data_IF_605278423324
#
_entry.id   IF_605278423324
#
_cell.length_a   1.000
_cell.length_b   1.000
_cell.length_c   1.000
_cell.angle_alpha   90.00
_cell.angle_beta   90.00
_cell.angle_gamma   90.00
#
_symmetry.space_group_name_H-M   'P 1'
#
loop_
_entity.id
_entity.type
_entity.pdbx_description
1 polymer ?
#
# COMPACT_ATOMS: atom_id res chain seq x y z
N UNK A 1 -8.99 -26.05 23.82
CA UNK A 1 -8.70 -25.85 22.08
C UNK A 1 -9.26 -24.94 21.75
N UNK A 2 -8.76 -23.28 22.12
CA UNK A 2 -9.17 -22.29 21.04
C UNK A 2 -8.27 -22.08 20.30
N UNK A 3 -8.28 -23.12 19.18
CA UNK A 3 -7.27 -22.45 18.03
C UNK A 3 -8.21 -21.06 16.93
N UNK A 4 -9.56 -21.10 16.98
CA UNK A 4 -10.19 -20.20 16.47
C UNK A 4 -10.68 -19.04 17.27
N UNK A 5 -9.26 -18.53 18.18
CA UNK A 5 -9.41 -17.09 18.39
C UNK A 5 -10.02 -16.12 17.98
N UNK A 6 -10.11 -14.86 18.65
CA UNK A 6 -10.83 -13.58 17.79
C UNK A 6 -9.55 -12.95 16.90
N UNK A 7 -8.49 -13.69 17.24
CA UNK A 7 -7.33 -12.85 16.04
C UNK A 7 -7.46 -13.95 14.48
N UNK A 8 -7.01 -14.73 14.64
CA UNK A 8 -7.80 -15.86 13.73
C UNK A 8 -8.83 -15.52 12.92
N UNK A 9 -10.22 -15.10 13.65
CA UNK A 9 -11.11 -14.79 12.90
C UNK A 9 -11.28 -13.49 11.99
N UNK A 10 -9.95 -12.67 12.71
CA UNK A 10 -10.20 -11.58 12.30
C UNK A 10 -9.24 -11.14 10.83
N UNK A 11 -8.23 -12.09 11.12
CA UNK A 11 -7.31 -12.64 9.92
C UNK A 11 -7.88 -13.04 8.91
N UNK A 12 -8.65 -14.05 8.93
CA UNK A 12 -8.95 -14.87 7.78
C UNK A 12 -10.60 -13.92 7.08
N UNK A 13 -11.32 -13.47 8.25
CA UNK A 13 -12.00 -12.90 7.65
C UNK A 13 -11.35 -10.96 6.58
N UNK A 14 -10.95 -10.56 7.02
CA UNK A 14 -9.79 -9.41 6.30
C UNK A 14 -9.29 -10.23 5.41
N UNK A 15 -8.84 -11.35 5.13
CA UNK A 15 -8.42 -11.94 4.08
C UNK A 15 -9.08 -12.18 2.86
N UNK A 16 -10.42 -12.72 3.22
CA UNK A 16 -11.79 -13.08 1.98
C UNK A 16 -11.69 -11.46 1.65
N UNK A 17 -11.59 -10.50 2.11
CA UNK A 17 -11.96 -9.17 1.59
C UNK A 17 -10.61 -9.07 0.87
N UNK A 18 -9.42 -8.96 1.25
CA UNK A 18 -8.76 -8.81 0.49
C UNK A 18 -8.84 -9.26 -0.87
N UNK A 19 -8.91 -10.69 -0.96
CA UNK A 19 -9.14 -11.71 -2.06
C UNK A 19 -10.05 -10.95 -2.63
N UNK A 20 -11.35 -10.18 -2.39
CA UNK A 20 -12.67 -9.59 -3.47
C UNK A 20 -12.15 -8.36 -3.79
N UNK A 21 -11.31 -7.30 -3.03
CA UNK A 21 -10.35 -6.51 -3.21
C UNK A 21 -9.43 -6.61 -4.10
N UNK A 22 -8.71 -7.65 -4.51
CA UNK A 22 -7.80 -7.88 -5.40
C UNK A 22 -8.35 -8.11 -6.88
N UNK A 23 -9.54 -8.51 -6.58
CA UNK A 23 -10.70 -9.20 -7.61
C UNK A 23 -11.10 -8.33 -8.32
N UNK A 24 -11.32 -7.08 -7.89
CA UNK A 24 -11.98 -5.35 -8.35
C UNK A 24 -10.83 -4.59 -9.04
N UNK A 25 -9.67 -4.91 -8.22
CA UNK A 25 -8.27 -4.23 -8.83
C UNK A 25 -7.79 -4.76 -10.01
N UNK A 26 -8.06 -6.46 -10.29
CA UNK A 26 -7.61 -6.77 -11.49
C UNK A 26 -8.53 -6.45 -12.43
N UNK A 27 -10.02 -6.36 -12.16
CA UNK A 27 -10.95 -6.02 -13.12
C UNK A 27 -10.58 -5.18 -13.74
N UNK A 28 -10.33 -4.26 -12.82
CA UNK A 28 -10.29 -2.75 -13.17
C UNK A 28 -9.00 -2.97 -14.41
N UNK A 29 -7.66 -3.27 -14.00
CA UNK A 29 -6.45 -3.67 -14.47
C UNK A 29 -7.26 -3.94 -15.77
N UNK A 30 -7.88 -5.26 -16.06
CA UNK A 30 -8.59 -5.95 -17.64
C UNK A 30 -9.05 -4.88 -18.03
N UNK A 31 -9.65 -3.95 -17.71
CA UNK A 31 -10.50 -3.23 -18.34
C UNK A 31 -9.81 -2.05 -19.03
N UNK A 32 -8.66 -1.49 -18.68
CA UNK A 32 -7.38 -0.85 -18.81
C UNK A 32 -6.70 -1.54 -19.68
N UNK A 33 -6.50 -3.16 -20.31
CA UNK A 33 -5.45 -3.36 -20.66
C UNK A 33 -4.72 -2.71 -22.04
N UNK A 34 -5.97 -2.63 -23.03
CA UNK A 34 -5.38 -1.94 -24.19
C UNK A 34 -4.63 -0.67 -23.90
N UNK A 35 -5.05 0.49 -22.82
CA UNK A 35 -4.42 1.52 -22.70
C UNK A 35 -3.25 1.16 -22.41
N UNK A 36 -3.23 0.11 -21.52
CA UNK A 36 -1.56 -0.16 -20.54
C UNK A 36 -0.74 -1.33 -22.00
N UNK A 37 -1.23 -1.62 -23.20
CA UNK A 37 -0.23 -1.81 -23.98
C UNK A 37 0.02 -0.60 -25.00
N UNK A 38 -0.16 -0.20 -25.15
CA UNK A 38 0.59 1.13 -25.63
C UNK A 38 1.59 1.42 -25.02
N UNK A 39 2.41 0.75 -24.08
CA UNK A 39 3.37 1.35 -23.07
C UNK A 39 3.83 -0.38 -22.67
N UNK A 40 4.22 -1.31 -23.59
CA UNK A 40 4.29 -2.48 -23.31
C UNK A 40 5.33 -2.93 -21.85
N UNK A 41 6.18 -1.82 -21.77
CA UNK A 41 7.30 -1.33 -20.46
C UNK A 41 6.32 -1.33 -18.93
N UNK A 42 4.77 -0.86 -19.22
CA UNK A 42 4.35 -0.93 -17.51
C UNK A 42 3.76 -1.73 -17.17
N UNK A 43 4.04 -3.03 -17.68
CA UNK A 43 3.55 -4.34 -16.95
C UNK A 43 4.88 -4.80 -15.86
N UNK A 44 6.02 -4.16 -16.26
CA UNK A 44 6.97 -3.89 -15.39
C UNK A 44 6.80 -3.26 -13.90
N UNK A 45 6.28 -2.59 -14.30
CA UNK A 45 5.85 -1.55 -13.01
C UNK A 45 4.82 -1.93 -12.01
N UNK A 46 3.92 -2.67 -12.65
CA UNK A 46 2.27 -2.77 -12.09
C UNK A 46 2.91 -3.57 -10.48
N UNK A 47 3.66 -5.13 -10.95
CA UNK A 47 3.56 -6.17 -9.92
C UNK A 47 4.40 -5.79 -8.60
N UNK A 48 5.65 -4.52 -8.85
CA UNK A 48 6.30 -3.60 -7.85
C UNK A 48 5.40 -2.61 -7.05
N UNK A 49 4.81 -1.91 -8.06
CA UNK A 49 3.98 -0.69 -7.53
C UNK A 49 2.83 -1.26 -6.74
N UNK A 50 2.16 -1.94 -7.15
CA UNK A 50 0.79 -2.86 -6.37
C UNK A 50 1.30 -3.12 -4.85
N UNK A 51 2.86 -4.26 -5.06
CA UNK A 51 3.03 -4.68 -4.07
C UNK A 51 3.75 -3.61 -2.47
N UNK A 52 4.31 -2.26 -2.92
CA UNK A 52 4.86 -1.31 -2.32
C UNK A 52 3.92 -1.30 -1.15
N UNK A 53 2.28 -0.78 -1.63
CA UNK A 53 1.33 -0.42 -0.56
C UNK A 53 1.29 -1.52 0.82
N UNK A 54 1.59 -2.79 0.42
CA UNK A 54 1.37 -3.77 1.83
C UNK A 54 2.91 -3.62 1.95
N UNK A 55 3.34 -2.98 2.01
CA UNK A 55 5.26 -2.86 2.35
C UNK A 55 4.80 -1.99 2.82
N UNK A 56 5.12 -0.37 2.27
CA UNK A 56 5.14 0.59 2.64
C UNK A 56 3.69 0.93 3.63
N UNK A 57 2.55 0.82 3.74
CA UNK A 57 1.46 1.21 4.53
C UNK A 57 1.10 0.00 5.69
N UNK A 58 1.46 -0.96 4.95
CA UNK A 58 1.66 -2.48 6.01
C UNK A 58 2.42 -1.85 6.97
N UNK A 59 3.62 -1.25 6.98
CA UNK A 59 4.79 -1.27 8.10
C UNK A 59 4.79 -0.04 8.86
N UNK A 60 3.73 1.21 8.26
CA UNK A 60 3.59 2.17 9.03
C UNK A 60 2.42 1.59 10.06
N UNK A 61 1.49 1.00 9.60
CA UNK A 61 0.41 0.59 10.41
C UNK A 61 0.81 -0.32 11.45
N UNK A 62 1.48 -1.06 11.19
CA UNK A 62 2.77 -2.21 12.34
C UNK A 62 2.93 -1.65 13.57
N UNK A 63 3.95 -0.24 13.13
CA UNK A 63 4.57 0.55 13.84
C UNK A 63 3.58 1.03 14.80
N UNK A 64 2.29 1.78 14.06
CA UNK A 64 1.52 2.69 14.80
C UNK A 64 0.58 2.06 15.65
N UNK A 65 0.35 0.77 15.43
CA UNK A 65 -0.53 -0.40 16.26
C UNK A 65 0.71 -0.96 17.50
N UNK A 66 2.10 -1.03 17.25
CA UNK A 66 3.25 -1.75 18.39
C UNK A 66 2.92 -0.11 19.20
N UNK A 67 3.06 1.51 19.05
CA UNK A 67 3.14 2.23 19.62
C UNK A 67 1.86 2.55 20.48
N UNK A 68 0.62 2.47 19.99
CA UNK A 68 -0.59 2.26 20.57
C UNK A 68 -0.49 0.88 21.76
N UNK A 69 0.01 -0.18 21.69
CA UNK A 69 -0.23 -1.57 22.37
C UNK A 69 1.09 -0.96 23.39
N UNK A 70 1.76 -0.09 23.19
CA UNK A 70 3.16 -0.14 24.27
C UNK A 70 2.77 1.36 24.86
N UNK A 71 1.71 2.23 24.92
CA UNK A 71 1.11 3.47 25.25
C UNK A 71 2.17 4.36 25.21
N UNK A 72 3.41 4.13 23.81
CA UNK A 72 3.61 5.03 23.15
C UNK A 72 2.93 6.67 22.15
N UNK A 73 2.32 5.90 22.03
CA UNK A 73 0.98 6.45 20.86
C UNK A 73 0.00 6.95 21.70
N UNK A 74 -0.93 7.72 22.08
CA UNK A 74 -1.97 7.77 22.52
C UNK A 74 -3.22 7.82 21.63
N UNK A 75 -4.08 6.73 22.23
CA UNK A 75 -5.62 6.29 21.38
C UNK A 75 -6.04 7.28 21.13
N UNK A 76 -6.19 8.62 22.03
CA UNK A 76 -6.73 9.60 22.41
C UNK A 76 -6.62 11.02 21.37
N UNK A 77 -5.34 10.80 21.06
CA UNK A 77 -4.66 12.03 19.68
C UNK A 77 -4.00 11.28 18.61
N UNK A 78 -4.33 11.74 17.31
CA UNK A 78 -3.95 11.45 16.21
C UNK A 78 -2.33 12.53 16.17
N UNK A 79 -1.91 13.76 16.79
CA UNK A 79 -1.56 14.65 16.69
C UNK A 79 -0.28 14.75 17.40
N UNK A 80 0.33 13.63 17.65
CA UNK A 80 1.51 13.59 18.40
C UNK A 80 3.09 13.36 17.21
N UNK A 81 4.38 14.25 17.75
CA UNK A 81 5.35 13.96 17.22
C UNK A 81 5.34 12.22 16.87
N UNK A 82 5.47 11.67 17.18
CA UNK A 82 5.75 9.83 16.94
C UNK A 82 4.62 9.53 15.32
N UNK A 83 3.77 10.24 16.09
CA UNK A 83 2.53 9.56 14.56
C UNK A 83 3.12 11.06 13.34
N UNK A 84 3.43 11.92 13.90
CA UNK A 84 3.92 13.01 12.51
C UNK A 84 5.28 12.47 12.25
N UNK A 85 6.11 11.88 12.61
CA UNK A 85 7.37 11.09 12.09
C UNK A 85 7.23 9.79 11.48
N UNK A 86 6.49 9.30 12.05
CA UNK A 86 5.86 7.85 11.11
C UNK A 86 5.28 8.37 10.03
N UNK A 87 4.75 8.70 10.13
CA UNK A 87 3.58 9.42 8.37
C UNK A 87 4.20 9.96 7.80
N UNK A 88 5.87 10.99 8.12
CA UNK A 88 6.44 11.56 7.00
C UNK A 88 7.30 10.34 6.74
N UNK A 89 7.94 9.65 7.41
CA UNK A 89 8.70 8.52 6.83
C UNK A 89 7.85 7.65 6.03
N UNK A 90 6.22 6.96 5.62
CA UNK A 90 5.71 6.78 4.83
C UNK A 90 5.36 7.28 3.85
N UNK A 91 5.22 8.66 3.77
CA UNK A 91 5.46 9.14 2.48
C UNK A 91 7.02 9.39 1.54
N UNK A 92 7.79 9.37 2.58
CA UNK A 92 9.04 9.11 2.06
C UNK A 92 9.46 8.21 1.44
N UNK A 93 9.30 6.62 2.12
CA UNK A 93 9.48 5.48 1.65
C UNK A 93 8.41 5.27 0.30
N UNK A 94 7.24 5.73 0.70
CA UNK A 94 6.66 5.46 -0.49
C UNK A 94 7.06 6.43 -2.02
N UNK A 95 7.67 7.66 -1.74
CA UNK A 95 8.77 8.29 -2.86
C UNK A 95 10.01 7.74 -3.38
N UNK A 96 10.50 7.10 -2.42
CA UNK A 96 11.50 7.09 -2.74
C UNK A 96 11.44 5.84 -3.90
N UNK A 97 10.64 4.73 -2.92
CA UNK A 97 10.32 3.53 -4.02
C UNK A 97 9.21 3.36 -5.09
N UNK A 98 8.78 4.59 -5.62
CA UNK A 98 8.60 4.91 -6.39
C UNK A 98 9.13 5.40 -7.33
N UNK A 99 10.09 5.99 -6.93
CA UNK A 99 11.57 6.70 -8.05
C UNK A 99 12.52 5.32 -8.56
N UNK A 100 12.72 4.82 -7.56
CA UNK A 100 14.21 3.43 -7.64
C UNK A 100 13.19 2.49 -8.12
N UNK A 101 11.64 1.96 -8.29
CA UNK A 101 10.90 0.84 -9.54
C UNK A 101 10.80 1.85 -10.76
N UNK A 102 10.36 3.29 -10.89
CA UNK A 102 10.84 3.97 -12.29
C UNK A 102 12.06 3.94 -12.81
N UNK A 103 13.41 4.26 -12.03
CA UNK A 103 14.81 3.96 -12.89
C UNK A 103 14.75 2.54 -13.15
N UNK A 104 14.57 1.24 -12.17
CA UNK A 104 14.93 0.13 -12.66
C UNK A 104 14.03 -0.06 -14.12
N UNK A 105 12.40 0.15 -13.95
CA UNK A 105 12.14 -0.43 -15.28
C UNK A 105 12.29 0.07 -16.27
N UNK A 106 12.75 1.33 -16.67
CA UNK A 106 13.28 2.58 -17.37
C UNK A 106 15.00 2.14 -17.68
N UNK A 107 15.65 1.46 -16.72
CA UNK A 107 17.12 0.55 -17.46
C UNK A 107 16.86 -0.65 -18.20
N UNK A 108 15.71 -1.41 -17.61
CA UNK A 108 15.49 -2.83 -18.32
C UNK A 108 15.05 -2.06 -19.27
N UNK A 109 13.71 -1.88 -19.50
CA UNK A 109 13.03 -1.35 -20.84
C UNK A 109 14.43 -0.94 -22.03
N UNK A 110 15.41 -0.25 -21.65
CA UNK A 110 16.72 0.20 -22.52
C UNK A 110 17.31 -1.27 -22.25
N UNK A 111 17.71 -1.72 -21.95
CA UNK A 111 17.98 -3.39 -22.49
C UNK A 111 17.37 -4.15 -22.78
N UNK A 112 16.59 -4.07 -22.51
CA UNK A 112 15.72 -5.60 -23.25
C UNK A 112 14.92 -4.83 -24.67
N UNK A 113 14.32 -3.88 -24.45
CA UNK A 113 13.40 -3.07 -25.54
C UNK A 113 14.52 -1.88 -26.70
N UNK A 114 15.40 -2.21 -26.12
CA UNK A 114 16.11 -0.85 -26.70
C UNK A 114 16.01 0.71 -26.86
N UNK A 115 14.83 0.89 -25.92
CA UNK A 115 14.15 1.87 -26.49
C UNK A 115 14.67 2.81 -25.01
N UNK A 116 14.66 4.38 -24.88
CA UNK A 116 14.69 5.33 -23.52
C UNK A 116 12.94 5.92 -23.46
N UNK A 117 12.48 5.13 -22.84
CA UNK A 117 11.31 5.39 -22.67
C UNK A 117 10.78 6.15 -21.21
N UNK A 118 11.05 7.56 -20.94
CA UNK A 118 11.58 8.43 -19.48
C UNK A 118 9.45 8.21 -18.85
N UNK A 119 9.03 8.05 -19.94
CA UNK A 119 7.37 8.13 -19.27
C UNK A 119 7.46 7.31 -17.95
N UNK A 120 8.25 6.22 -18.33
CA UNK A 120 8.42 4.83 -17.12
C UNK A 120 8.70 5.18 -15.80
N UNK A 121 9.53 6.63 -15.81
CA UNK A 121 10.06 7.09 -14.61
C UNK A 121 8.83 7.87 -13.99
N UNK A 122 8.48 8.54 -14.76
CA UNK A 122 7.71 9.68 -14.58
C UNK A 122 5.83 9.33 -13.96
N UNK A 123 5.52 7.84 -14.47
CA UNK A 123 4.32 7.26 -14.01
C UNK A 123 4.11 6.69 -12.46
N UNK A 124 5.24 5.73 -11.54
CA UNK A 124 5.49 5.09 -10.78
C UNK A 124 4.96 6.48 -9.61
N UNK A 125 6.07 7.53 -10.15
CA UNK A 125 6.48 8.85 -9.09
C UNK A 125 5.17 9.43 -8.90
N UNK A 126 4.52 10.07 -10.11
CA UNK A 126 3.54 10.85 -9.81
C UNK A 126 2.06 10.11 -9.34
N UNK A 127 1.62 8.67 -9.92
CA UNK A 127 0.88 7.73 -9.45
C UNK A 127 1.53 7.58 -7.68
N UNK A 128 2.62 7.40 -7.71
CA UNK A 128 3.18 7.17 -5.78
C UNK A 128 3.17 8.13 -4.99
N UNK A 129 2.73 9.49 -5.27
CA UNK A 129 2.39 10.41 -4.90
C UNK A 129 1.04 10.29 -4.47
N UNK A 130 0.25 10.60 -5.81
CA UNK A 130 -1.29 10.34 -5.80
C UNK A 130 -1.96 9.61 -4.65
N UNK A 131 -1.39 8.15 -5.28
CA UNK A 131 -2.31 7.14 -4.16
C UNK A 131 -0.83 7.62 -2.58
N UNK A 132 -0.24 8.44 -2.14
CA UNK A 132 0.31 7.81 -0.40
C UNK A 132 -0.74 9.09 0.00
N UNK A 133 -1.07 10.18 -0.98
CA UNK A 133 -1.90 10.94 -0.41
C UNK A 133 -3.23 10.74 0.07
N UNK A 134 -3.56 9.32 -0.43
CA UNK A 134 -5.04 8.73 -0.06
C UNK A 134 -4.78 7.85 1.03
N UNK A 135 -3.62 6.61 0.52
CA UNK A 135 -3.78 5.39 1.34
C UNK A 135 -3.05 5.64 2.52
N UNK A 136 -1.84 6.42 2.65
CA UNK A 136 -1.41 6.67 3.96
C UNK A 136 -2.29 7.22 5.34
N UNK A 137 -3.08 8.36 4.89
CA UNK A 137 -4.08 8.63 6.18
C UNK A 137 -5.13 7.79 6.15
N UNK A 138 -5.72 7.19 5.11
CA UNK A 138 -6.26 6.13 5.48
C UNK A 138 -6.08 5.19 6.03
N UNK A 139 -4.77 4.56 6.29
CA UNK A 139 -3.78 3.87 7.26
C UNK A 139 -4.03 4.11 8.11
N UNK A 140 -3.43 6.00 8.76
CA UNK A 140 -3.86 5.91 10.01
C UNK A 140 -4.84 5.96 10.85
N UNK A 141 -5.95 6.53 10.21
CA UNK A 141 -7.37 6.05 10.44
C UNK A 141 -8.12 4.75 10.56
N UNK A 142 -7.89 4.37 9.59
CA UNK A 142 -8.36 2.82 9.83
C UNK A 142 -7.22 2.15 10.94
N UNK A 143 -6.35 2.43 11.13
CA UNK A 143 -5.34 1.53 12.18
C UNK A 143 -5.79 2.04 13.60
N UNK A 144 -6.27 3.83 13.85
CA UNK A 144 -6.63 4.24 14.94
C UNK A 144 -8.37 3.58 15.41
N UNK A 145 -9.03 3.23 14.56
CA UNK A 145 -10.43 2.85 14.57
C UNK A 145 -10.34 1.41 14.88
N UNK A 146 -9.58 0.76 14.39
CA UNK A 146 -9.55 -0.78 14.30
C UNK A 146 -8.84 -1.04 16.03
N UNK A 147 -7.68 -0.18 16.97
CA UNK A 147 -7.27 -0.67 18.05
C UNK A 147 -8.41 0.14 18.96
N UNK A 148 -9.09 1.36 18.95
CA UNK A 148 -9.87 1.79 19.60
C UNK A 148 -11.61 0.17 19.52
N UNK A 149 -11.50 0.09 18.45
CA UNK A 149 -12.68 -0.79 18.31
C UNK A 149 -12.29 -2.33 18.90
N UNK A 150 -10.91 -2.28 19.91
CA UNK A 150 -10.94 -3.35 20.59
C UNK A 150 -10.42 -4.52 19.31
N UNK A 151 -9.50 -4.27 18.51
CA UNK A 151 -9.14 -5.05 17.17
C UNK A 151 -7.58 -5.13 17.53
N UNK A 152 -6.75 -6.13 16.97
CA UNK A 152 -5.57 -5.92 16.79
C UNK A 152 -5.04 -5.39 15.44
N UNK A 153 -4.82 -4.22 15.27
CA UNK A 153 -4.51 -3.64 13.89
C UNK A 153 -3.42 -4.43 13.00
N UNK A 154 -2.38 -5.16 13.89
CA UNK A 154 -1.40 -5.99 12.94
C UNK A 154 -2.28 -7.10 12.21
N UNK A 155 -3.04 -7.83 13.11
CA UNK A 155 -3.65 -8.80 12.26
C UNK A 155 -4.73 -8.23 10.44
N UNK A 156 -5.09 -7.47 10.93
CA UNK A 156 -6.27 -6.36 9.64
C UNK A 156 -5.62 -5.83 8.84
N UNK A 157 -5.21 -4.81 9.26
CA UNK A 157 -4.27 -4.14 8.04
C UNK A 157 -3.23 -4.14 7.22
N UNK A 158 -2.54 -5.58 7.03
CA UNK A 158 -1.68 -6.03 6.15
C UNK A 158 -2.70 -6.22 4.64
N UNK A 159 -3.47 -7.40 5.03
CA UNK A 159 -4.15 -7.26 3.77
C UNK A 159 -5.26 -6.54 3.29
N UNK A 160 -6.31 -5.37 4.02
CA UNK A 160 -6.71 -4.73 4.23
C UNK A 160 -6.20 -3.48 3.10
N UNK A 161 -5.32 -2.99 3.84
CA UNK A 161 -4.37 -1.75 3.02
C UNK A 161 -3.99 -2.54 1.71
N UNK A 162 -2.99 -3.39 1.03
CA UNK A 162 -2.74 -4.10 -0.07
C UNK A 162 -4.25 -4.09 -1.13
N UNK A 163 -5.41 -4.37 -0.84
CA UNK A 163 -6.26 -4.60 -1.39
C UNK A 163 -6.52 -2.50 -1.85
N UNK A 164 -6.79 -1.64 -0.66
CA UNK A 164 -7.09 -1.01 -0.64
C UNK A 164 -6.22 -0.09 -1.89
N UNK A 165 -4.75 -0.10 -1.73
CA UNK A 165 -3.84 0.25 -2.39
C UNK A 165 -3.71 -0.24 -3.34
N UNK A 166 -4.08 -1.54 -3.93
CA UNK A 166 -3.75 -1.96 -5.27
C UNK A 166 -5.31 -1.36 -6.08
N UNK A 167 -6.34 -1.08 -5.00
CA UNK A 167 -7.76 -0.50 -6.23
C UNK A 167 -7.26 1.27 -6.38
N UNK A 168 -6.91 1.82 -5.42
CA UNK A 168 -6.58 3.47 -5.78
C UNK A 168 -5.36 3.31 -6.47
N UNK A 169 -4.59 2.42 -7.04
CA UNK A 169 -3.54 2.88 -8.15
C UNK A 169 -3.74 2.55 -9.21
N UNK A 170 -4.52 1.65 -9.29
CA UNK A 170 -5.06 1.54 -10.76
C UNK A 170 -6.20 2.39 -11.30
N UNK A 171 -6.71 3.35 -10.82
CA UNK A 171 -6.92 4.80 -11.27
C UNK A 171 -6.00 5.47 -11.31
#
# INVERSE_FOLDING_TARGET
MHVLDKGFRDILSTQLVSIVGGLVAGTLLALYTNQLLLIPAIFLILPGFLEMWGNVSGTFASRLSSGLFLGVVSDKTMHTKAVAGNLIAAFTLALVVSVVLGCVAFLFNIVVFGSATYVLIAIPVIAGIIASAIVIPLTLLITFALFRAGHDPNNIMGPLITSLGDGVSVF
#
